data_IF_446855080074
#
_entry.id   IF_446855080074
#
_cell.length_a   1.000
_cell.length_b   1.000
_cell.length_c   1.000
_cell.angle_alpha   90.00
_cell.angle_beta   90.00
_cell.angle_gamma   90.00
#
_symmetry.space_group_name_H-M   'P 1'
#
loop_
_entity.id
_entity.type
_entity.pdbx_description
1 polymer ?
#
# COMPACT_ATOMS: atom_id res chain seq x y z
N UNK A 1 27.70 -27.37 15.50
CA UNK A 1 26.86 -27.59 16.81
C UNK A 1 26.15 -26.58 17.38
N UNK A 2 25.16 -26.48 17.03
CA UNK A 2 24.68 -25.17 18.03
C UNK A 2 22.86 -26.06 18.37
N UNK A 3 22.74 -26.08 19.63
CA UNK A 3 21.79 -27.27 20.17
C UNK A 3 20.49 -26.15 20.00
N UNK A 4 19.64 -27.13 19.42
CA UNK A 4 18.13 -27.00 19.82
C UNK A 4 17.79 -27.17 20.78
N UNK A 5 17.37 -26.27 21.63
CA UNK A 5 17.27 -26.23 23.14
C UNK A 5 15.91 -26.78 23.55
N UNK A 6 15.28 -28.09 23.51
CA UNK A 6 14.27 -28.06 24.65
C UNK A 6 13.13 -28.00 24.04
N UNK A 7 12.01 -28.23 23.10
CA UNK A 7 11.14 -27.53 22.58
C UNK A 7 9.87 -27.47 23.91
N UNK A 8 10.16 -28.42 24.86
CA UNK A 8 9.50 -28.08 26.44
C UNK A 8 9.86 -26.90 26.90
N UNK A 9 11.08 -26.44 27.44
CA UNK A 9 11.73 -24.79 27.63
C UNK A 9 10.81 -23.66 26.83
N UNK A 10 10.43 -24.28 25.74
CA UNK A 10 9.58 -22.55 25.26
C UNK A 10 8.07 -22.67 25.91
N UNK A 11 7.42 -23.52 26.40
CA UNK A 11 6.04 -23.85 27.26
C UNK A 11 6.21 -22.64 29.16
N UNK A 12 4.91 -21.66 28.60
CA UNK A 12 4.88 -20.99 30.20
C UNK A 12 4.81 -22.00 30.80
N UNK A 13 4.53 -21.16 32.27
CA UNK A 13 4.51 -22.08 33.21
C UNK A 13 2.82 -22.36 33.15
N UNK A 14 2.46 -23.49 33.61
CA UNK A 14 1.08 -24.33 34.28
C UNK A 14 0.26 -23.41 34.38
N UNK A 15 0.10 -22.58 35.64
CA UNK A 15 -0.64 -21.32 35.48
C UNK A 15 -0.47 -20.50 35.33
N UNK A 16 0.02 -20.25 33.71
CA UNK A 16 0.00 -19.19 32.72
C UNK A 16 -1.47 -18.66 32.50
N UNK A 17 -2.32 -17.84 32.22
CA UNK A 17 -3.25 -17.61 31.77
C UNK A 17 -3.37 -17.57 29.99
N UNK A 18 -2.28 -17.73 29.70
CA UNK A 18 -1.67 -17.89 28.27
C UNK A 18 -1.45 -19.30 27.66
N UNK A 19 -1.08 -20.25 28.95
CA UNK A 19 -0.92 -21.63 28.40
C UNK A 19 -2.09 -22.61 27.78
N UNK A 20 -3.45 -22.22 27.67
CA UNK A 20 -4.56 -22.78 26.96
C UNK A 20 -4.41 -22.75 25.53
N UNK A 21 -3.99 -21.37 25.00
CA UNK A 21 -3.70 -20.56 23.94
C UNK A 21 -2.78 -21.20 22.98
N UNK A 22 -1.17 -21.38 24.03
CA UNK A 22 0.01 -22.06 22.90
C UNK A 22 -0.43 -23.76 23.55
N UNK A 23 -0.74 -23.98 24.16
CA UNK A 23 -1.10 -25.42 23.64
C UNK A 23 -1.84 -25.86 22.19
N UNK A 24 -3.32 -25.03 22.58
CA UNK A 24 -3.89 -24.98 21.00
C UNK A 24 -3.17 -24.59 19.90
N UNK A 25 -2.01 -23.37 19.88
CA UNK A 25 -1.30 -23.29 18.72
C UNK A 25 0.07 -24.43 18.43
N UNK A 26 0.51 -24.98 19.63
CA UNK A 26 1.50 -26.15 19.82
C UNK A 26 0.71 -27.19 19.13
N UNK A 27 -0.89 -27.70 19.00
CA UNK A 27 -1.53 -28.71 18.67
C UNK A 27 -1.74 -28.95 17.35
N UNK A 28 -1.46 -27.85 16.49
CA UNK A 28 -1.47 -27.88 14.79
C UNK A 28 -0.31 -28.85 14.36
N UNK A 29 -0.58 -29.22 13.22
CA UNK A 29 0.82 -29.63 12.15
C UNK A 29 1.53 -28.91 12.02
N UNK A 30 2.84 -29.40 12.21
CA UNK A 30 3.76 -28.02 12.10
C UNK A 30 4.44 -28.84 10.91
N UNK A 31 4.53 -27.96 9.69
CA UNK A 31 4.74 -28.34 8.29
C UNK A 31 6.58 -27.52 8.29
N UNK A 32 7.49 -28.48 8.38
CA UNK A 32 9.09 -27.74 8.30
C UNK A 32 9.53 -28.08 6.70
N UNK A 33 9.25 -27.46 5.95
CA UNK A 33 9.58 -27.38 4.41
C UNK A 33 11.30 -26.58 4.30
N UNK A 34 11.79 -27.82 3.53
CA UNK A 34 13.46 -26.63 3.80
C UNK A 34 13.57 -25.69 2.33
N UNK A 35 14.09 -24.77 2.54
CA UNK A 35 13.95 -23.74 1.09
C UNK A 35 14.79 -24.33 0.32
N UNK A 36 14.42 -24.50 -1.25
CA UNK A 36 15.24 -25.51 -2.48
C UNK A 36 16.48 -24.20 -2.74
N UNK A 37 17.38 -24.67 -1.87
CA UNK A 37 18.85 -23.77 -2.16
C UNK A 37 19.97 -24.09 -3.49
N UNK A 38 20.59 -22.87 -4.14
CA UNK A 38 21.52 -23.82 -4.84
C UNK A 38 22.69 -23.49 -3.93
N UNK A 39 23.74 -24.44 -4.52
CA UNK A 39 25.05 -24.86 -3.90
C UNK A 39 25.90 -24.77 -4.44
N UNK A 40 27.27 -23.60 -4.41
CA UNK A 40 28.17 -23.63 -5.47
C UNK A 40 29.91 -24.20 -4.35
N UNK A 41 29.94 -25.12 -4.86
CA UNK A 41 31.36 -25.93 -3.96
C UNK A 41 32.62 -25.28 -4.92
N UNK A 42 33.30 -24.09 -4.53
CA UNK A 42 34.53 -23.34 -4.74
C UNK A 42 35.68 -24.09 -5.09
N UNK A 43 35.81 -25.13 -3.75
CA UNK A 43 37.26 -25.82 -3.45
C UNK A 43 36.88 -27.52 -3.21
N UNK A 44 37.19 -28.54 -3.62
CA UNK A 44 37.38 -29.72 -2.84
C UNK A 44 37.87 -29.57 -1.32
N UNK A 45 36.94 -29.85 -0.61
CA UNK A 45 36.51 -29.95 0.76
C UNK A 45 36.51 -28.88 1.48
N UNK A 46 35.55 -27.86 0.98
CA UNK A 46 35.09 -26.25 1.48
C UNK A 46 33.53 -27.11 1.39
N UNK A 47 33.16 -26.55 2.54
CA UNK A 47 31.58 -26.85 3.26
C UNK A 47 31.13 -25.84 1.35
N UNK A 48 29.96 -26.48 0.87
CA UNK A 48 29.46 -25.50 -0.02
C UNK A 48 28.87 -24.53 0.18
N UNK A 49 29.00 -23.11 -0.54
CA UNK A 49 28.24 -22.19 -0.08
C UNK A 49 27.10 -22.11 -0.34
N UNK A 50 25.76 -22.08 0.06
CA UNK A 50 24.08 -22.19 -0.19
C UNK A 50 23.70 -20.53 -0.48
N UNK A 51 23.03 -20.69 -1.58
CA UNK A 51 22.83 -19.05 -2.08
C UNK A 51 21.60 -18.92 -2.43
N UNK A 52 20.33 -18.10 -1.82
CA UNK A 52 18.77 -17.95 -2.45
C UNK A 52 18.90 -17.39 -4.17
N UNK A 53 19.04 -18.05 -4.84
CA UNK A 53 19.07 -17.52 -6.52
C UNK A 53 17.53 -17.57 -6.75
N UNK A 54 17.09 -17.49 -7.93
CA UNK A 54 16.10 -16.97 -8.57
C UNK A 54 14.69 -18.11 -8.23
N UNK A 55 15.00 -19.24 -8.42
CA UNK A 55 13.80 -19.91 -7.95
C UNK A 55 13.27 -20.46 -6.49
N UNK A 56 14.82 -20.33 -5.48
CA UNK A 56 14.66 -20.21 -4.24
C UNK A 56 13.82 -19.22 -3.62
N UNK A 57 13.78 -17.72 -4.36
CA UNK A 57 13.40 -16.82 -3.97
C UNK A 57 11.88 -16.78 -4.63
N UNK A 58 11.47 -17.28 -5.31
CA UNK A 58 10.04 -17.08 -5.97
C UNK A 58 9.85 -18.19 -5.33
N UNK A 59 9.82 -19.63 -5.21
CA UNK A 59 9.50 -20.65 -3.68
C UNK A 59 8.97 -19.89 -2.62
N UNK A 60 10.31 -19.04 -2.51
CA UNK A 60 9.76 -18.54 -1.22
C UNK A 60 8.91 -17.27 -0.25
N UNK A 61 8.35 -16.92 -1.55
CA UNK A 61 7.59 -15.74 -1.90
C UNK A 61 6.14 -16.30 -1.84
N UNK A 62 5.72 -17.63 -2.87
CA UNK A 62 4.73 -18.29 -2.61
C UNK A 62 4.35 -19.17 -1.70
N UNK A 63 5.31 -19.77 -0.57
CA UNK A 63 5.12 -20.17 0.85
C UNK A 63 4.59 -18.93 1.51
N UNK A 64 5.62 -17.76 1.46
CA UNK A 64 5.05 -16.70 2.36
C UNK A 64 3.65 -16.21 1.97
N UNK A 65 3.63 -16.17 0.77
CA UNK A 65 1.64 -15.77 0.74
C UNK A 65 0.99 -16.80 1.50
N UNK A 66 1.33 -18.16 1.24
CA UNK A 66 0.05 -19.55 1.89
C UNK A 66 0.58 -18.95 3.71
N UNK A 67 1.36 -18.96 4.08
CA UNK A 67 1.76 -18.87 5.95
C UNK A 67 1.18 -17.80 6.63
N UNK A 68 1.18 -16.63 5.83
CA UNK A 68 0.36 -15.66 6.28
C UNK A 68 -0.70 -15.26 5.45
N UNK A 69 -1.90 -15.15 6.20
CA UNK A 69 -3.14 -14.35 5.56
C UNK A 69 -2.64 -12.94 5.45
N UNK A 70 -1.49 -12.30 4.76
CA UNK A 70 -1.27 -10.77 4.78
C UNK A 70 -2.97 -10.37 3.80
N UNK A 71 -3.41 -8.95 4.53
CA UNK A 71 -4.17 -8.54 4.03
C UNK A 71 -3.35 -8.09 2.44
N UNK A 72 -4.22 -8.47 1.58
CA UNK A 72 -3.53 -8.25 0.32
C UNK A 72 -4.89 -6.98 -0.34
N UNK A 73 -4.48 -6.17 0.06
CA UNK A 73 -5.41 -5.42 -0.99
C UNK A 73 -5.13 -6.16 -2.55
N UNK A 74 -6.50 -6.24 -3.12
CA UNK A 74 -6.66 -6.79 -4.60
C UNK A 74 -5.50 -5.74 -5.27
N UNK A 75 -4.81 -6.10 -6.26
CA UNK A 75 -4.02 -5.24 -6.96
C UNK A 75 -5.07 -4.32 -7.74
N UNK A 76 -6.45 -5.09 -7.61
CA UNK A 76 -7.63 -3.66 -8.67
C UNK A 76 -7.95 -3.05 -7.62
N UNK A 77 -7.88 -2.59 -6.60
CA UNK A 77 -8.09 -1.77 -5.99
C UNK A 77 -6.31 -0.54 -5.37
N UNK A 78 -6.28 -0.22 -6.46
CA UNK A 78 -5.04 1.22 -6.30
C UNK A 78 -5.70 2.14 -6.00
N UNK A 79 -5.21 2.98 -4.61
CA UNK A 79 -6.11 3.49 -4.20
C UNK A 79 -5.57 5.20 -4.45
N UNK A 80 -6.26 5.81 -5.36
CA UNK A 80 -4.96 7.01 -5.98
C UNK A 80 -4.84 8.19 -4.55
N UNK A 81 -3.21 8.53 -4.74
CA UNK A 81 -2.69 9.39 -3.80
C UNK A 81 -3.10 10.49 -4.58
N UNK A 82 -4.01 11.15 -3.91
CA UNK A 82 -4.31 12.78 -3.76
C UNK A 82 -3.78 14.32 -3.05
N UNK A 83 -3.55 14.78 -3.90
CA UNK A 83 -3.31 16.17 -2.96
C UNK A 83 -4.43 17.17 -3.56
N UNK A 84 -4.62 17.41 -2.15
CA UNK A 84 -5.72 18.56 -2.56
C UNK A 84 -5.85 19.97 -2.21
N UNK A 85 -5.86 20.82 -3.04
CA UNK A 85 -5.05 22.56 -3.33
C UNK A 85 -6.01 23.24 -2.70
N UNK A 86 -5.91 24.83 -1.97
CA UNK A 86 -6.96 25.16 -1.92
C UNK A 86 -6.37 26.07 -3.09
N UNK A 87 -7.45 26.69 -4.15
CA UNK A 87 -7.59 27.79 -5.10
C UNK A 87 -8.62 29.00 -4.45
N UNK A 88 -9.48 28.74 -3.91
CA UNK A 88 -10.31 29.30 -2.99
C UNK A 88 -9.69 30.88 -2.60
N UNK A 89 -8.99 30.28 -1.11
CA UNK A 89 -8.32 31.34 -0.45
C UNK A 89 -9.12 30.96 0.74
N UNK A 90 -9.93 30.21 1.25
CA UNK A 90 -10.96 29.94 2.44
C UNK A 90 -10.30 28.63 2.07
N UNK A 91 -9.76 27.65 3.04
CA UNK A 91 -9.41 26.82 3.21
C UNK A 91 -10.04 25.80 3.95
N UNK A 92 -11.17 26.26 4.74
CA UNK A 92 -12.63 25.76 4.96
C UNK A 92 -13.09 24.79 3.50
N UNK A 93 -13.28 25.55 2.99
CA UNK A 93 -14.23 25.03 1.39
C UNK A 93 -12.99 23.68 1.50
N UNK A 94 -11.97 23.61 0.80
CA UNK A 94 -10.76 22.54 0.48
C UNK A 94 -10.85 21.42 1.92
N UNK A 95 -11.20 21.31 3.02
CA UNK A 95 -10.82 20.60 4.12
C UNK A 95 -12.74 20.08 4.02
N UNK A 96 -13.72 20.82 3.69
CA UNK A 96 -14.88 20.08 3.53
C UNK A 96 -15.44 18.88 2.46
N UNK A 97 -14.30 18.94 1.96
CA UNK A 97 -14.05 18.19 0.46
C UNK A 97 -13.10 16.63 0.94
N UNK A 98 -12.77 16.94 2.23
CA UNK A 98 -11.84 15.44 2.17
C UNK A 98 -12.61 14.45 2.77
N UNK A 99 -13.39 14.45 3.71
CA UNK A 99 -14.39 12.53 3.39
C UNK A 99 -15.09 12.84 2.15
N UNK A 100 -14.97 13.31 1.17
CA UNK A 100 -15.99 12.78 -0.34
C UNK A 100 -14.52 12.55 -0.82
N UNK A 101 -13.02 12.35 -0.87
CA UNK A 101 -12.72 12.15 -1.64
C UNK A 101 -12.08 10.68 -0.69
N UNK A 102 -12.05 10.73 0.29
CA UNK A 102 -11.65 9.50 1.43
C UNK A 102 -12.34 8.52 1.21
N UNK A 103 -14.12 8.82 0.93
CA UNK A 103 -15.33 8.13 0.53
C UNK A 103 -15.16 7.18 -0.58
N UNK A 104 -15.03 8.35 -1.41
CA UNK A 104 -14.50 8.17 -2.64
C UNK A 104 -13.37 6.84 -3.04
N UNK A 105 -12.58 6.55 -2.17
CA UNK A 105 -11.20 5.66 -2.40
C UNK A 105 -10.14 6.39 -2.50
N UNK A 106 -10.03 7.45 -2.57
CA UNK A 106 -8.94 8.44 -2.55
C UNK A 106 -8.01 8.64 -0.87
N UNK A 107 -6.49 8.45 -1.58
CA UNK A 107 -5.75 8.51 -0.25
C UNK A 107 -5.27 10.01 -0.18
N UNK A 108 -5.96 11.08 0.03
CA UNK A 108 -4.70 12.54 0.56
C UNK A 108 -3.90 12.36 1.01
N UNK A 109 -2.40 12.57 0.28
CA UNK A 109 -1.28 12.62 0.67
C UNK A 109 -0.30 13.88 1.05
N UNK A 110 -0.95 15.14 0.40
CA UNK A 110 -0.87 16.63 0.36
C UNK A 110 -2.24 17.22 0.50
N UNK A 111 -1.79 18.15 1.64
CA UNK A 111 -2.98 19.61 1.42
C UNK A 111 -2.24 20.40 1.58
N UNK A 112 -2.98 21.56 0.49
CA UNK A 112 -2.02 22.70 0.91
C UNK A 112 -2.86 23.94 -0.12
N UNK A 113 -2.32 24.97 -0.64
CA UNK A 113 -2.52 26.12 -1.07
C UNK A 113 -2.12 25.55 -2.67
N UNK A 114 -2.75 26.28 -3.67
CA UNK A 114 -2.75 26.67 -5.12
C UNK A 114 -1.64 27.81 -5.02
N UNK A 115 -1.16 27.64 -6.37
CA UNK A 115 0.25 28.42 -7.14
C UNK A 115 -0.66 29.31 -7.17
N UNK A 116 -2.19 30.43 -7.25
CA UNK A 116 -2.83 31.06 -7.01
C UNK A 116 -4.47 30.81 -6.17
N UNK A 117 -4.65 32.03 -6.14
CA UNK A 117 -6.16 31.72 -5.74
C UNK A 117 -7.04 32.38 -6.92
N UNK A 118 -8.46 32.89 -6.50
CA UNK A 118 -9.82 32.94 -7.43
C UNK A 118 -9.50 31.46 -8.61
N UNK A 119 -9.59 30.71 -8.12
CA UNK A 119 -9.71 30.04 -9.16
C UNK A 119 -11.16 29.47 -9.79
N UNK A 120 -11.91 29.66 -10.95
CA UNK A 120 -13.25 29.74 -10.88
C UNK A 120 -13.80 28.35 -10.73
N UNK A 121 -13.14 27.17 -11.55
CA UNK A 121 -13.58 26.01 -11.84
C UNK A 121 -12.85 25.31 -10.77
N UNK A 122 -13.59 23.95 -10.20
CA UNK A 122 -12.13 22.55 -9.33
C UNK A 122 -11.27 22.20 -10.63
N UNK A 123 -10.22 22.31 -10.73
CA UNK A 123 -9.49 21.23 -11.57
C UNK A 123 -8.97 20.14 -11.25
N UNK A 124 -9.32 19.44 -11.96
CA UNK A 124 -9.20 17.74 -11.68
C UNK A 124 -7.64 17.33 -12.76
N UNK A 125 -6.75 17.24 -12.34
CA UNK A 125 -5.56 16.94 -12.99
C UNK A 125 -4.57 14.96 -12.68
N UNK A 126 -4.29 14.45 -13.55
CA UNK A 126 -3.92 12.83 -13.34
C UNK A 126 -2.46 13.63 -13.95
N UNK A 127 -1.77 12.55 -12.91
CA UNK A 127 -0.64 12.62 -13.43
C UNK A 127 0.05 11.24 -14.11
N UNK A 128 -0.80 10.39 -14.50
CA UNK A 128 -0.21 9.09 -14.83
C UNK A 128 -1.64 8.61 -15.73
N UNK A 129 -1.27 8.11 -17.22
CA UNK A 129 -2.67 7.73 -18.15
C UNK A 129 -3.37 6.98 -17.66
N UNK A 130 -2.88 5.65 -17.01
CA UNK A 130 -3.33 4.51 -16.20
C UNK A 130 -4.49 4.70 -15.98
N UNK A 131 -5.11 5.98 -15.17
CA UNK A 131 -5.62 6.74 -13.98
C UNK A 131 -6.98 7.07 -14.46
N UNK A 132 -6.80 7.87 -16.25
CA UNK A 132 -8.05 7.93 -16.72
C UNK A 132 -9.15 7.79 -16.94
N UNK A 133 -9.28 5.97 -17.22
CA UNK A 133 -10.55 5.29 -16.98
C UNK A 133 -10.29 4.25 -15.42
N UNK A 134 -9.73 4.78 -14.72
CA UNK A 134 -9.93 4.28 -13.43
C UNK A 134 -10.92 4.00 -12.82
N UNK A 135 -11.84 3.16 -11.95
CA UNK A 135 -13.43 3.31 -11.88
C UNK A 135 -13.06 4.79 -10.51
N UNK A 136 -12.39 4.73 -9.59
CA UNK A 136 -12.05 4.63 -8.47
C UNK A 136 -11.72 6.49 -8.55
N UNK A 137 -11.22 6.75 -9.14
CA UNK A 137 -10.54 7.75 -10.01
C UNK A 137 -12.14 8.57 -10.42
N UNK A 138 -12.56 8.51 -11.24
CA UNK A 138 -14.14 8.89 -12.20
C UNK A 138 -14.55 9.14 -10.36
N UNK A 139 -15.13 7.81 -9.70
CA UNK A 139 -15.59 8.22 -8.42
C UNK A 139 -15.13 9.66 -8.20
N UNK A 140 -14.25 9.90 -7.38
CA UNK A 140 -13.67 10.98 -7.06
C UNK A 140 -14.01 12.39 -7.91
N UNK A 141 -14.16 12.70 -9.21
CA UNK A 141 -14.42 13.37 -9.78
C UNK A 141 -15.85 13.73 -9.89
N UNK A 142 -16.71 12.17 -10.02
CA UNK A 142 -18.08 12.20 -9.96
C UNK A 142 -18.46 13.32 -8.46
N UNK A 143 -17.46 12.64 -7.64
CA UNK A 143 -18.31 13.16 -5.96
C UNK A 143 -18.15 14.43 -6.10
N UNK A 144 -16.72 15.02 -6.53
CA UNK A 144 -16.77 16.46 -6.43
C UNK A 144 -17.34 17.25 -7.57
N UNK A 145 -18.11 16.87 -8.21
CA UNK A 145 -18.94 17.31 -9.27
C UNK A 145 -17.62 17.95 -10.27
N UNK A 146 -16.74 17.55 -10.91
CA UNK A 146 -15.91 18.05 -11.65
C UNK A 146 -15.59 17.93 -13.07
N UNK A 147 -15.47 18.80 -13.88
CA UNK A 147 -15.28 18.42 -15.30
C UNK A 147 -13.67 17.37 -15.06
N UNK A 148 -13.59 16.46 -15.99
CA UNK A 148 -12.29 16.12 -16.27
C UNK A 148 -11.53 16.47 -16.94
N UNK A 149 -10.34 16.92 -16.82
CA UNK A 149 -9.33 17.65 -17.88
C UNK A 149 -8.25 16.56 -17.73
N UNK A 150 -8.09 15.80 -19.03
CA UNK A 150 -6.48 15.42 -19.12
C UNK A 150 -5.36 16.70 -19.16
N UNK A 151 -4.50 16.85 -18.03
CA UNK A 151 -3.70 17.69 -17.85
C UNK A 151 -2.44 16.83 -18.66
N UNK A 152 -1.56 17.36 -19.38
CA UNK A 152 -0.82 16.51 -20.07
C UNK A 152 0.77 15.96 -19.56
N UNK A 153 1.14 15.15 -19.20
CA UNK A 153 2.13 14.47 -18.28
C UNK A 153 3.42 15.92 -18.45
N UNK A 154 3.14 16.14 -17.39
CA UNK A 154 4.44 16.92 -16.84
C UNK A 154 5.48 16.33 -16.27
N UNK A 155 6.67 15.89 -16.53
CA UNK A 155 7.70 14.97 -16.09
C UNK A 155 7.15 14.17 -15.11
N UNK A 156 7.15 12.57 -15.39
CA UNK A 156 7.17 11.60 -14.62
C UNK A 156 8.03 11.71 -13.81
N UNK A 157 8.40 12.44 -12.50
CA UNK A 157 9.36 12.12 -11.34
C UNK A 157 8.46 11.41 -10.22
N UNK A 158 9.52 10.18 -9.47
CA UNK A 158 9.21 9.42 -8.90
C UNK A 158 8.12 9.72 -7.41
N UNK A 159 8.32 11.70 -7.12
CA UNK A 159 7.69 11.97 -6.18
C UNK A 159 6.27 12.47 -6.16
N UNK A 160 5.88 12.39 -7.74
CA UNK A 160 4.77 12.54 -8.20
C UNK A 160 3.17 12.19 -7.29
N UNK A 161 2.64 12.74 -6.63
CA UNK A 161 1.12 12.17 -6.51
C UNK A 161 0.25 12.20 -7.84
N UNK A 162 -0.82 11.06 -7.40
CA UNK A 162 -1.59 10.73 -8.62
C UNK A 162 -2.32 11.31 -9.23
N UNK A 163 -2.87 11.91 -8.43
CA UNK A 163 -3.87 13.47 -8.97
C UNK A 163 -3.52 14.31 -8.15
N UNK A 164 -3.87 15.42 -8.85
CA UNK A 164 -3.98 17.24 -7.93
C UNK A 164 -5.39 17.15 -8.22
N UNK A 165 -6.18 18.18 -7.37
CA UNK A 165 -7.26 18.57 -6.85
C UNK A 165 -7.06 20.06 -6.98
N UNK A 166 -7.26 20.58 -7.44
CA UNK A 166 -7.59 22.33 -7.65
C UNK A 166 -8.81 22.92 -6.81
N UNK A 167 -9.19 23.35 -5.64
CA UNK A 167 -10.23 24.06 -5.16
C UNK A 167 -10.83 24.94 -5.95
N UNK A 168 -11.67 25.13 -6.74
CA UNK A 168 -12.42 26.41 -6.87
C UNK A 168 -13.35 26.90 -6.37
N UNK A 169 -14.06 28.02 -6.85
CA UNK A 169 -15.08 29.01 -6.27
C UNK A 169 -16.14 28.39 -6.11
N UNK A 170 -16.64 27.58 -7.55
CA UNK A 170 -17.57 26.61 -7.53
C UNK A 170 -18.44 25.89 -6.72
N UNK A 171 -17.11 25.68 -5.88
CA UNK A 171 -17.47 24.45 -4.84
C UNK A 171 -17.85 25.59 -3.33
N UNK A 172 -17.38 26.68 -3.35
CA UNK A 172 -18.54 27.45 -2.50
C UNK A 172 -19.58 27.76 -2.61
N UNK A 173 -20.34 28.04 -4.16
CA UNK A 173 -21.42 27.73 -4.26
C UNK A 173 -21.91 26.52 -4.01
N UNK A 174 -21.86 25.61 -3.94
CA UNK A 174 -22.48 24.22 -3.53
C UNK A 174 -23.11 23.84 -2.21
#
# INVERSE_FOLDING_TARGET
MGGGGDPEAAVPPADSPLAPFLRALGAGTTVVEVVPFESIASDPGAAPVQFLGAESRAWLRAEALELAPWPQQPESFLRPRVQLLDGTGDPAIRDGLADAVVAAGGVITVIGNADAFGVEATQFAYHREELVNDPITNSIAIELGVDMALIELGESGADVVDITVTVGLDQAAR
#
